data_IF_696049861902
#
_entry.id   IF_696049861902
#
_cell.length_a   1.000
_cell.length_b   1.000
_cell.length_c   1.000
_cell.angle_alpha   90.00
_cell.angle_beta   90.00
_cell.angle_gamma   90.00
#
_symmetry.space_group_name_H-M   'P 1'
#
loop_
_entity.id
_entity.type
_entity.pdbx_description
1 polymer ?
#
# COMPACT_ATOMS: atom_id res chain seq x y z
N UNK A 1 5.53 4.40 -8.11
CA UNK A 1 5.69 2.97 -7.82
C UNK A 1 6.53 2.02 -8.24
N UNK A 2 7.22 1.64 -6.78
CA UNK A 2 8.14 0.58 -6.78
C UNK A 2 7.57 -0.81 -6.08
N UNK A 3 7.59 -2.17 -6.24
CA UNK A 3 7.55 -3.07 -5.34
C UNK A 3 8.67 -4.21 -5.06
N UNK A 4 9.18 -3.96 -3.79
CA UNK A 4 10.34 -5.05 -3.10
C UNK A 4 9.96 -6.52 -2.78
N UNK A 5 9.64 -7.16 -3.44
CA UNK A 5 9.09 -8.93 -3.22
C UNK A 5 10.46 -9.06 -2.27
N UNK A 6 9.79 -9.77 -0.91
CA UNK A 6 10.94 -10.71 -0.26
C UNK A 6 9.73 -12.05 0.34
N UNK A 7 10.35 -13.23 0.49
CA UNK A 7 9.52 -14.25 1.06
C UNK A 7 8.81 -13.80 2.36
N UNK A 8 9.19 -13.20 3.07
CA UNK A 8 7.70 -12.99 4.18
C UNK A 8 7.54 -11.61 4.26
N UNK A 9 7.21 -10.81 3.44
CA UNK A 9 7.02 -9.27 3.68
C UNK A 9 6.54 -8.66 2.12
N UNK A 10 6.02 -7.97 1.72
CA UNK A 10 6.46 -7.05 0.44
C UNK A 10 6.06 -5.42 1.46
N UNK A 11 6.92 -4.60 0.28
CA UNK A 11 7.28 -3.37 0.58
C UNK A 11 6.78 -2.31 -0.62
N UNK A 12 6.37 -1.42 -0.54
CA UNK A 12 5.88 -0.77 -2.02
C UNK A 12 5.55 0.68 -1.75
N UNK A 13 6.53 1.63 -2.66
CA UNK A 13 7.09 2.53 -2.23
C UNK A 13 6.36 3.41 -3.55
N UNK A 14 5.90 4.82 -2.88
CA UNK A 14 4.94 5.54 -4.10
C UNK A 14 5.82 6.81 -3.60
N UNK A 15 6.91 7.52 -4.35
CA UNK A 15 6.64 9.00 -4.41
C UNK A 15 5.64 9.75 -4.66
N UNK A 16 5.08 10.62 -3.73
CA UNK A 16 3.89 11.00 -3.94
C UNK A 16 4.76 12.63 -3.83
N UNK A 17 3.82 13.82 -4.98
CA UNK A 17 4.56 15.11 -4.94
C UNK A 17 4.39 15.94 -3.52
N UNK A 18 5.25 16.81 -2.85
CA UNK A 18 5.55 17.62 -2.28
C UNK A 18 4.42 18.15 -1.44
N UNK A 19 3.43 18.50 -2.93
CA UNK A 19 2.34 19.36 -2.25
C UNK A 19 1.02 18.30 -1.31
N UNK A 20 1.85 17.03 -1.13
CA UNK A 20 0.70 15.91 -0.81
C UNK A 20 0.80 15.79 0.85
N UNK A 21 -0.22 16.41 1.59
CA UNK A 21 0.32 16.11 3.13
C UNK A 21 -0.60 14.94 3.58
N UNK A 22 -0.26 14.58 4.50
CA UNK A 22 -0.48 12.94 4.98
C UNK A 22 -2.27 13.09 5.38
N UNK A 23 -2.88 14.18 6.10
CA UNK A 23 -4.51 14.61 5.74
C UNK A 23 -4.88 13.84 4.28
N UNK A 24 -3.98 14.28 3.10
CA UNK A 24 -4.68 14.54 1.64
C UNK A 24 -4.64 12.66 0.96
N UNK A 25 -4.05 11.79 2.21
CA UNK A 25 -3.86 10.42 1.67
C UNK A 25 -4.65 9.67 2.21
N UNK A 26 -5.56 9.34 1.86
CA UNK A 26 -6.66 7.71 1.89
C UNK A 26 -5.43 6.67 1.60
N UNK A 27 -5.60 5.60 2.29
CA UNK A 27 -5.31 3.82 2.52
C UNK A 27 -6.06 3.35 2.91
N UNK A 28 -6.86 2.42 1.92
CA UNK A 28 -8.12 1.73 2.38
C UNK A 28 -7.59 -0.07 1.99
N UNK A 29 -7.64 -0.81 2.51
CA UNK A 29 -8.15 -2.52 2.50
C UNK A 29 -9.27 -2.33 1.99
N UNK A 30 -8.92 -3.04 0.92
CA UNK A 30 -10.87 -3.53 0.17
C UNK A 30 -10.77 -5.48 -0.46
N UNK A 31 -11.64 -5.69 -0.61
CA UNK A 31 -12.03 -7.25 -0.48
C UNK A 31 -11.07 -7.67 -1.07
N UNK A 32 -11.13 -8.53 -1.34
CA UNK A 32 -10.08 -9.58 -2.50
C UNK A 32 -8.93 -8.78 -2.55
N UNK A 33 -8.43 -8.83 -1.47
CA UNK A 33 -6.40 -9.11 -1.30
C UNK A 33 -5.91 -7.53 -1.60
N UNK A 34 -7.03 -6.34 -1.90
CA UNK A 34 -6.80 -5.08 -2.08
C UNK A 34 -6.70 -4.21 -1.78
N UNK A 35 -5.35 -3.42 -1.81
CA UNK A 35 -5.07 -2.23 -1.21
C UNK A 35 -5.17 -0.83 -2.14
N UNK A 36 -5.83 0.30 -1.74
CA UNK A 36 -6.37 0.86 -2.66
C UNK A 36 -5.70 2.47 -2.14
N UNK A 37 -4.70 2.86 -2.73
CA UNK A 37 -4.58 4.34 -1.94
C UNK A 37 -4.74 5.51 -2.85
N UNK A 38 -5.71 6.87 -2.28
CA UNK A 38 -5.75 7.82 -3.00
C UNK A 38 -5.53 9.23 -2.09
N UNK A 39 -4.28 9.70 -3.04
CA UNK A 39 -4.23 10.95 -2.50
C UNK A 39 -4.62 12.45 -3.27
N UNK A 40 -5.00 13.05 -2.62
CA UNK A 40 -6.17 14.17 -2.93
C UNK A 40 -5.80 15.75 -2.66
N UNK A 41 -5.28 16.57 -3.31
CA UNK A 41 -4.90 17.81 -3.23
C UNK A 41 -5.95 18.61 -3.43
N UNK A 42 -7.10 18.47 -2.46
CA UNK A 42 -8.42 19.85 -2.46
C UNK A 42 -7.90 20.98 -3.15
N UNK A 43 -7.00 21.81 -2.65
CA UNK A 43 -7.17 23.20 -2.63
C UNK A 43 -6.25 23.29 -4.14
N UNK A 44 -5.60 22.53 -5.26
CA UNK A 44 -5.27 22.53 -6.55
C UNK A 44 -6.22 22.37 -7.42
N UNK A 45 -6.09 23.15 -8.56
CA UNK A 45 -6.91 22.89 -9.92
C UNK A 45 -6.63 21.86 -10.90
N UNK A 46 -5.31 21.85 -10.68
CA UNK A 46 -4.45 20.76 -11.89
C UNK A 46 -3.13 19.82 -10.95
N UNK A 47 -2.82 18.54 -11.72
CA UNK A 47 -2.19 17.39 -10.64
C UNK A 47 -2.69 17.04 -9.21
N UNK A 48 -4.03 17.39 -8.91
CA UNK A 48 -4.33 17.18 -7.51
C UNK A 48 -5.01 15.94 -7.23
N UNK A 49 -5.60 14.93 -8.31
CA UNK A 49 -5.61 13.46 -8.02
C UNK A 49 -4.26 12.45 -8.40
N UNK A 50 -4.05 11.48 -7.31
CA UNK A 50 -3.51 10.23 -7.78
C UNK A 50 -3.97 8.86 -7.14
N UNK A 51 -4.45 8.30 -7.57
CA UNK A 51 -4.99 6.79 -7.51
C UNK A 51 -3.76 5.57 -8.06
N UNK A 52 -3.63 4.54 -6.45
CA UNK A 52 -2.63 3.20 -6.91
C UNK A 52 -4.27 2.25 -6.77
N UNK A 53 -3.86 1.38 -7.19
CA UNK A 53 -4.75 -0.29 -6.99
C UNK A 53 -3.47 -1.23 -6.96
N UNK A 54 -3.02 -1.73 -5.89
CA UNK A 54 -2.56 -2.96 -5.53
C UNK A 54 -3.22 -4.29 -5.47
N UNK A 55 -3.61 -5.48 -5.85
CA UNK A 55 -4.13 -6.49 -5.88
C UNK A 55 -2.63 -7.46 -5.38
N UNK A 56 -2.58 -7.90 -4.86
CA UNK A 56 -2.82 -9.60 -4.26
C UNK A 56 -2.96 -11.05 -4.88
N UNK A 57 -2.42 -11.43 -4.95
CA UNK A 57 -3.19 -13.55 -4.94
C UNK A 57 -3.89 -13.59 -3.68
N UNK A 58 -4.64 -14.46 -3.97
CA UNK A 58 -5.97 -14.79 -3.00
C UNK A 58 -4.97 -15.61 -1.89
N UNK A 59 -4.57 -15.10 -0.64
CA UNK A 59 -4.17 -15.95 0.67
C UNK A 59 -2.70 -15.11 0.51
N UNK A 60 -2.27 -14.57 -0.33
CA UNK A 60 -0.63 -14.69 -0.30
C UNK A 60 -0.06 -13.12 1.10
N UNK A 61 -1.12 -12.68 1.38
CA UNK A 61 -0.83 -11.26 2.47
C UNK A 61 -1.64 -11.40 3.56
N UNK A 62 -0.89 -11.38 4.70
CA UNK A 62 -1.62 -10.83 6.00
C UNK A 62 -2.34 -9.58 5.89
N UNK A 63 -3.97 -9.41 5.43
CA UNK A 63 -4.66 -8.02 5.68
C UNK A 63 -4.45 -7.01 6.53
N UNK A 64 -4.46 -7.72 8.19
CA UNK A 64 -3.94 -7.65 9.47
C UNK A 64 -2.61 -6.83 9.89
N UNK A 65 -1.86 -7.02 8.57
CA UNK A 65 -0.56 -6.49 8.97
C UNK A 65 -0.30 -5.49 8.40
N UNK A 66 -1.51 -4.90 7.76
CA UNK A 66 -1.08 -3.62 6.48
C UNK A 66 -0.09 -2.85 7.74
N UNK A 67 0.43 -2.18 7.47
CA UNK A 67 1.47 -0.89 7.81
C UNK A 67 1.98 0.76 6.94
N UNK A 68 1.00 1.43 6.76
CA UNK A 68 1.67 2.73 6.13
C UNK A 68 2.35 3.62 6.91
N UNK A 69 3.11 4.15 6.08
CA UNK A 69 4.35 5.35 6.55
C UNK A 69 4.26 6.15 5.67
N UNK A 70 4.12 7.54 5.95
CA UNK A 70 4.12 8.63 4.80
C UNK A 70 5.30 9.54 5.68
N UNK A 71 6.62 9.84 5.28
CA UNK A 71 7.78 10.20 5.85
C UNK A 71 7.43 12.11 5.11
N UNK A 72 8.22 12.67 5.92
CA UNK A 72 8.42 14.25 5.79
C UNK A 72 9.00 14.59 4.14
N UNK A 73 9.19 12.99 3.32
CA UNK A 73 10.03 13.14 2.19
C UNK A 73 9.24 12.96 1.26
N UNK A 74 7.72 13.15 1.28
CA UNK A 74 6.62 12.53 0.94
C UNK A 74 6.63 11.13 -0.14
N UNK A 75 7.76 10.42 0.96
CA UNK A 75 7.70 8.44 0.61
C UNK A 75 6.50 8.21 1.49
N UNK A 76 5.60 7.59 0.31
CA UNK A 76 4.27 6.86 0.87
C UNK A 76 4.96 5.28 1.08
N UNK A 77 5.12 4.21 2.32
CA UNK A 77 5.24 3.04 2.44
C UNK A 77 4.37 2.33 3.30
N UNK A 78 4.42 1.01 2.30
CA UNK A 78 3.02 0.58 2.34
C UNK A 78 4.33 -1.28 3.34
N UNK A 79 4.10 -1.41 4.44
CA UNK A 79 4.00 -2.90 4.49
C UNK A 79 3.21 -3.50 4.56
N UNK A 80 3.46 -4.86 4.10
CA UNK A 80 2.31 -6.16 4.43
C UNK A 80 3.42 -7.49 4.52
N UNK A 81 2.90 -8.07 5.63
CA UNK A 81 3.61 -9.64 5.70
C UNK A 81 3.11 -10.43 4.83
N UNK A 82 3.67 -11.40 4.19
CA UNK A 82 3.24 -12.44 3.54
C UNK A 82 2.57 -13.60 4.44
N UNK A 83 1.31 -14.06 4.03
CA UNK A 83 1.18 -15.54 5.00
C UNK A 83 2.17 -16.42 4.85
N UNK A 84 2.62 -16.73 6.13
CA UNK A 84 4.23 -18.01 6.22
C UNK A 84 3.64 -19.31 5.27
N UNK A 85 4.08 -19.77 4.50
CA UNK A 85 3.44 -21.22 4.06
C UNK A 85 3.09 -21.62 5.05
N UNK A 86 1.99 -22.02 4.74
CA UNK A 86 1.61 -23.39 5.47
C UNK A 86 1.80 -24.38 5.18
N UNK A 87 3.30 -25.21 5.59
CA UNK A 87 3.09 -26.14 5.67
C UNK A 87 2.34 -27.42 6.85
N UNK A 88 1.34 -27.43 6.64
CA UNK A 88 0.22 -28.19 6.97
C UNK A 88 -1.08 -28.35 6.35
N UNK A 89 -0.93 -29.41 5.25
CA UNK A 89 -1.90 -30.61 5.37
C UNK A 89 -1.04 -31.81 3.97
N UNK A 90 -0.45 -32.12 4.77
CA UNK A 90 0.48 -33.97 4.04
C UNK A 90 0.12 -34.77 5.25
N UNK A 91 -0.97 -35.15 5.43
CA UNK A 91 -1.65 -36.16 6.29
C UNK A 91 -3.17 -36.65 5.93
#
# INVERSE_FOLDING_TARGET
MHITPSDSKYILNVQLPTEIQREMVTVSAKKGNRIAIVADVWHMEEDCHYEWQIRFSPYDINMTSIRVILDDDAQLTIHVERHSPNILSMF
#
